data_IF_289848966863
#
_entry.id   IF_289848966863
#
_cell.length_a   1.000
_cell.length_b   1.000
_cell.length_c   1.000
_cell.angle_alpha   90.00
_cell.angle_beta   90.00
_cell.angle_gamma   90.00
#
_symmetry.space_group_name_H-M   'P 1'
#
loop_
_entity.id
_entity.type
_entity.pdbx_description
1 polymer ?
#
# COMPACT_ATOMS: atom_id res chain seq x y z
N UNK A 1 9.96 -33.28 14.26
CA UNK A 1 8.76 -33.08 13.57
C UNK A 1 9.15 -32.78 12.56
N UNK A 2 8.70 -33.42 11.39
CA UNK A 2 8.84 -32.97 9.59
C UNK A 2 8.22 -31.84 9.90
N UNK A 3 8.52 -31.14 8.38
CA UNK A 3 7.63 -29.67 8.31
C UNK A 3 6.74 -30.22 7.36
N UNK A 4 5.41 -30.05 7.81
CA UNK A 4 4.31 -30.36 6.98
C UNK A 4 4.40 -29.78 5.59
N UNK A 5 4.81 -30.34 4.40
CA UNK A 5 4.93 -30.37 3.00
C UNK A 5 3.22 -29.87 2.91
N UNK A 6 2.94 -28.47 2.58
CA UNK A 6 1.67 -28.03 1.99
C UNK A 6 1.17 -28.48 0.62
N UNK A 7 0.78 -29.49 0.94
CA UNK A 7 0.25 -30.19 -1.19
C UNK A 7 -0.84 -28.45 -1.25
N UNK A 8 -0.93 -28.46 -1.73
CA UNK A 8 -1.81 -27.06 -2.19
C UNK A 8 -0.69 -25.69 -2.75
N UNK A 9 -0.94 -25.22 -4.16
CA UNK A 9 0.10 -23.98 -4.36
C UNK A 9 -0.34 -23.04 -3.23
N UNK A 10 0.53 -21.59 -3.18
CA UNK A 10 0.34 -20.61 -2.49
C UNK A 10 -1.00 -19.95 -3.33
N UNK A 11 -1.73 -19.10 -2.82
CA UNK A 11 -2.48 -18.24 -3.09
C UNK A 11 -2.95 -17.13 -2.52
N UNK A 12 -3.07 -15.92 -3.13
CA UNK A 12 -3.86 -14.66 -2.29
C UNK A 12 -4.86 -15.09 -1.74
N UNK A 13 -5.47 -14.66 -0.73
CA UNK A 13 -6.27 -15.27 -0.17
C UNK A 13 -7.04 -14.08 0.13
N UNK A 14 -6.69 -12.86 0.29
CA UNK A 14 -7.58 -11.51 0.42
C UNK A 14 -6.51 -10.45 -0.72
N UNK A 15 -7.38 -9.15 -1.16
CA UNK A 15 -6.82 -8.42 -1.16
C UNK A 15 -7.78 -7.20 -0.85
N UNK A 16 -6.46 -5.93 0.06
CA UNK A 16 -7.42 -4.85 0.52
C UNK A 16 -6.32 -3.74 -0.32
N UNK A 17 -7.43 -2.38 -0.19
CA UNK A 17 -6.74 -1.41 -0.35
C UNK A 17 -6.51 -0.63 1.06
N UNK A 18 -5.59 -0.01 1.43
CA UNK A 18 -5.11 0.25 2.28
C UNK A 18 -4.75 1.48 2.81
N UNK A 19 -5.64 2.95 2.70
CA UNK A 19 -4.84 4.66 2.97
C UNK A 19 -3.93 4.35 3.53
N UNK A 20 -2.87 5.21 3.54
CA UNK A 20 -1.69 5.14 4.96
C UNK A 20 -2.28 7.24 5.35
N UNK A 21 -2.88 7.68 6.09
CA UNK A 21 -3.39 8.45 6.82
C UNK A 21 -2.25 8.68 8.17
N UNK A 22 -1.65 9.05 8.36
CA UNK A 22 -0.24 9.16 9.85
C UNK A 22 -1.34 9.91 10.29
N UNK A 23 -2.23 10.42 10.43
CA UNK A 23 -2.97 10.92 11.70
C UNK A 23 -3.77 9.75 12.24
N UNK A 24 -4.35 8.56 11.81
CA UNK A 24 -5.02 7.34 12.42
C UNK A 24 -3.72 7.06 13.47
N UNK A 25 -2.70 7.37 13.36
CA UNK A 25 -1.69 6.52 14.20
C UNK A 25 -1.33 7.32 15.29
N UNK A 26 -1.69 8.70 15.39
CA UNK A 26 -1.62 9.94 16.26
C UNK A 26 -3.24 9.76 17.06
N UNK A 27 -3.85 9.31 16.27
CA UNK A 27 -5.23 9.43 16.82
C UNK A 27 -5.34 7.97 18.19
N UNK A 28 -4.23 6.79 18.34
CA UNK A 28 -4.05 5.68 18.98
C UNK A 28 -3.34 6.18 20.03
N UNK A 29 -2.42 7.53 19.89
CA UNK A 29 -1.79 8.09 20.73
C UNK A 29 -2.70 9.48 21.84
N UNK A 30 -2.93 8.97 23.02
CA UNK A 30 -3.46 10.51 24.23
C UNK A 30 -3.18 11.59 24.17
N UNK A 31 -1.88 11.61 24.19
CA UNK A 31 -1.64 12.86 24.51
C UNK A 31 -1.55 13.74 23.27
N UNK A 32 -1.62 13.67 21.57
CA UNK A 32 -1.51 13.85 20.38
C UNK A 32 -2.79 13.66 19.94
N UNK A 33 -3.94 13.63 20.43
CA UNK A 33 -5.35 13.27 19.67
C UNK A 33 -6.04 14.68 19.93
N UNK A 34 -5.36 15.80 19.39
CA UNK A 34 -5.93 16.84 18.74
C UNK A 34 -5.63 16.95 17.58
N UNK A 35 -6.73 17.41 16.75
CA UNK A 35 -7.96 17.64 16.76
C UNK A 35 -8.98 16.31 16.53
N UNK A 36 -10.10 16.71 17.32
CA UNK A 36 -10.92 15.42 17.48
C UNK A 36 -11.61 16.08 16.24
N UNK A 37 -11.52 14.68 15.13
CA UNK A 37 -11.85 14.74 13.82
C UNK A 37 -13.93 15.01 14.16
N UNK A 38 -14.30 15.52 13.72
CA UNK A 38 -15.67 15.75 13.64
C UNK A 38 -16.15 15.33 11.90
N UNK A 39 -16.08 13.69 12.00
CA UNK A 39 -16.57 12.99 10.85
C UNK A 39 -16.08 12.47 9.47
N UNK A 40 -14.53 12.80 9.64
CA UNK A 40 -14.09 12.41 8.65
C UNK A 40 -13.07 11.18 9.17
N UNK A 41 -12.41 11.55 9.43
CA UNK A 41 -10.93 10.31 10.09
C UNK A 41 -11.72 9.03 10.88
N UNK A 42 -12.90 9.52 11.81
CA UNK A 42 -13.50 8.58 12.28
C UNK A 42 -14.03 7.38 11.68
N UNK A 43 -14.78 8.07 10.44
CA UNK A 43 -15.30 6.68 9.23
C UNK A 43 -13.94 6.15 8.36
N UNK A 44 -12.84 6.63 8.65
CA UNK A 44 -11.51 5.48 7.92
C UNK A 44 -11.38 5.16 9.39
N UNK A 45 -11.17 5.28 10.56
CA UNK A 45 -10.66 4.50 11.50
C UNK A 45 -11.97 3.44 11.77
N UNK A 46 -12.94 3.79 11.54
CA UNK A 46 -14.12 2.46 11.93
C UNK A 46 -13.97 1.65 10.64
N UNK A 47 -13.48 1.99 9.15
CA UNK A 47 -13.84 1.10 7.76
C UNK A 47 -12.14 0.47 8.48
N UNK A 48 -11.06 0.64 9.51
CA UNK A 48 -9.92 0.01 9.65
C UNK A 48 -10.21 -1.20 10.63
N UNK A 49 -11.06 -0.96 11.60
CA UNK A 49 -12.01 -1.83 12.53
C UNK A 49 -12.34 -2.37 11.91
N UNK A 50 -13.58 -2.24 10.72
CA UNK A 50 -14.71 -3.48 10.06
C UNK A 50 -13.31 -4.19 9.44
N UNK A 51 -12.27 -3.37 8.92
CA UNK A 51 -11.66 -4.07 8.14
C UNK A 51 -11.11 -5.76 8.75
N UNK A 52 -10.05 -5.31 10.01
CA UNK A 52 -9.27 -5.77 10.71
C UNK A 52 -10.73 -7.36 11.34
N UNK A 53 -11.85 -6.72 11.92
CA UNK A 53 -12.59 -7.95 12.20
C UNK A 53 -12.84 -8.77 10.19
N UNK A 54 -12.72 -8.07 9.96
CA UNK A 54 -12.89 -9.19 8.56
C UNK A 54 -11.39 -10.11 8.17
N UNK A 55 -10.90 -9.48 8.52
CA UNK A 55 -9.27 -9.92 8.30
C UNK A 55 -8.95 -11.07 9.33
N UNK A 56 -9.87 -11.08 10.64
CA UNK A 56 -9.47 -12.00 11.55
C UNK A 56 -10.13 -13.83 11.31
N UNK A 57 -11.25 -13.53 10.30
CA UNK A 57 -11.67 -14.57 9.53
C UNK A 57 -10.78 -15.53 7.99
N UNK A 58 -9.93 -14.73 8.03
CA UNK A 58 -8.97 -15.08 6.35
C UNK A 58 -7.69 -15.38 7.21
N UNK A 59 -7.53 -16.59 6.86
CA UNK A 59 -6.37 -17.44 7.53
C UNK A 59 -5.05 -17.08 6.42
N UNK A 60 -4.12 -15.95 6.77
CA UNK A 60 -3.24 -15.72 5.86
C UNK A 60 -1.76 -16.32 6.80
N UNK A 61 -0.33 -16.47 6.19
CA UNK A 61 0.94 -16.32 6.66
C UNK A 61 2.04 -15.54 6.48
N UNK A 62 1.37 -14.25 5.06
CA UNK A 62 2.49 -13.73 4.87
C UNK A 62 1.34 -11.94 4.13
N UNK A 63 2.03 -10.91 4.70
CA UNK A 63 1.93 -10.00 4.03
C UNK A 63 2.40 -9.50 2.93
N UNK A 64 1.91 -9.20 1.43
CA UNK A 64 2.80 -8.68 0.04
C UNK A 64 2.21 -7.00 0.87
N UNK A 65 2.94 -6.24 0.11
CA UNK A 65 2.22 -4.41 0.20
C UNK A 65 3.30 -3.93 -1.04
N UNK A 66 2.35 -2.94 -2.04
CA UNK A 66 2.74 -2.14 -2.59
C UNK A 66 2.63 -0.87 -1.85
N UNK A 67 3.85 -0.13 -1.79
CA UNK A 67 3.68 1.52 -1.24
C UNK A 67 3.96 2.50 -2.15
N UNK A 68 3.07 3.28 -2.47
CA UNK A 68 4.00 4.57 -3.63
C UNK A 68 4.56 5.29 -2.79
N UNK A 69 5.13 5.28 -1.99
CA UNK A 69 5.80 6.46 -1.13
C UNK A 69 7.27 5.63 -0.88
N UNK A 70 7.32 4.27 -1.54
CA UNK A 70 9.04 3.70 -1.11
C UNK A 70 9.04 3.73 -3.06
N UNK A 71 9.55 4.87 -3.43
CA UNK A 71 9.59 5.28 -5.05
C UNK A 71 11.07 4.81 -5.65
N UNK A 72 11.16 4.50 -6.46
CA UNK A 72 12.15 4.21 -7.19
C UNK A 72 12.56 4.58 -8.48
N UNK A 73 13.45 4.65 -8.74
CA UNK A 73 13.63 5.41 -10.33
C UNK A 73 14.42 4.78 -11.27
N UNK A 74 15.28 3.52 -11.14
CA UNK A 74 15.47 2.53 -11.76
C UNK A 74 15.20 0.94 -11.03
N UNK A 75 14.14 0.52 -11.66
CA UNK A 75 13.23 -0.97 -11.46
C UNK A 75 12.60 -1.41 -9.95
N UNK A 76 12.35 -1.77 -9.87
CA UNK A 76 11.45 -2.30 -8.58
C UNK A 76 12.22 -2.73 -7.62
N UNK A 77 12.06 -2.57 -6.66
CA UNK A 77 13.07 -3.16 -5.38
C UNK A 77 12.45 -3.72 -4.32
N UNK A 78 13.04 -4.67 -3.49
CA UNK A 78 12.09 -6.00 -2.66
C UNK A 78 13.10 -5.36 -1.05
N UNK A 79 12.33 -5.29 -0.09
CA UNK A 79 13.53 -5.65 1.47
C UNK A 79 13.72 -7.05 1.55
N UNK A 80 15.23 -6.59 1.61
CA UNK A 80 15.82 -7.92 1.77
C UNK A 80 16.84 -8.29 3.14
N UNK A 81 16.45 -7.82 3.90
CA UNK A 81 16.85 -8.15 5.49
C UNK A 81 15.88 -8.54 6.62
N UNK A 82 16.14 -9.76 6.71
CA UNK A 82 15.37 -10.34 8.02
C UNK A 82 14.18 -9.49 8.73
N UNK A 83 15.13 -8.31 9.72
CA UNK A 83 14.46 -7.51 10.42
C UNK A 83 14.70 -5.76 10.06
N UNK A 84 13.48 -4.97 9.87
CA UNK A 84 13.20 -3.56 10.09
C UNK A 84 13.34 -3.04 11.06
N UNK A 85 14.02 -2.64 11.84
CA UNK A 85 13.94 -1.93 13.12
C UNK A 85 14.47 -0.67 13.29
N UNK A 86 13.45 0.45 13.48
CA UNK A 86 13.55 1.59 13.15
C UNK A 86 12.62 2.88 13.44
N UNK A 87 12.76 4.24 13.26
CA UNK A 87 11.69 5.32 13.41
C UNK A 87 11.55 5.73 12.01
N UNK A 88 9.90 5.90 11.61
CA UNK A 88 9.30 6.07 10.60
C UNK A 88 8.99 7.52 10.39
N UNK A 89 9.30 7.96 9.76
CA UNK A 89 8.92 9.99 9.63
C UNK A 89 8.05 10.26 8.70
N UNK A 90 7.45 10.38 8.68
CA UNK A 90 6.84 11.30 7.01
C UNK A 90 7.49 12.64 7.11
N UNK A 91 8.06 12.13 5.57
CA UNK A 91 9.13 13.48 5.14
C UNK A 91 8.65 14.61 5.15
N UNK A 92 7.19 15.37 4.71
CA UNK A 92 7.04 16.37 4.65
C UNK A 92 6.55 16.68 6.01
N UNK A 93 5.81 16.05 6.31
CA UNK A 93 5.27 16.57 7.92
C UNK A 93 6.14 15.69 9.29
N UNK A 94 7.72 15.82 9.44
CA UNK A 94 8.37 15.32 10.44
C UNK A 94 7.89 15.38 11.91
N UNK A 95 7.36 16.59 11.86
CA UNK A 95 7.13 16.71 13.57
C UNK A 95 5.42 15.79 13.72
N UNK A 96 4.94 15.60 12.97
CA UNK A 96 3.51 15.61 13.01
C UNK A 96 3.67 13.53 13.20
N UNK A 97 4.06 12.81 12.42
CA UNK A 97 4.69 11.79 12.54
C UNK A 97 6.14 11.25 12.65
N UNK A 98 5.76 10.41 13.94
CA UNK A 98 7.06 9.66 14.21
C UNK A 98 6.16 8.39 15.19
N UNK A 99 6.72 7.10 14.19
CA UNK A 99 6.51 5.94 15.04
C UNK A 99 8.02 4.52 15.04
N UNK A 100 7.80 4.47 16.10
CA UNK A 100 8.96 3.29 15.95
C UNK A 100 8.15 1.74 15.34
N UNK A 101 8.82 1.28 14.79
CA UNK A 101 8.42 0.00 14.38
C UNK A 101 9.62 -1.39 14.66
N UNK A 102 9.14 -2.33 14.23
CA UNK A 102 9.94 -3.54 14.34
C UNK A 102 8.96 -4.92 13.66
N UNK A 103 9.31 -4.92 12.10
CA UNK A 103 9.18 -5.40 11.36
C UNK A 103 9.99 -6.82 10.53
N UNK A 104 9.10 -7.66 10.57
CA UNK A 104 9.94 -8.84 10.27
C UNK A 104 9.47 -9.59 8.83
N UNK A 105 10.38 -9.68 8.02
CA UNK A 105 10.59 -9.70 6.43
C UNK A 105 10.31 -11.39 6.07
N UNK A 106 9.33 -11.72 5.05
CA UNK A 106 9.41 -13.28 4.77
C UNK A 106 10.79 -12.95 3.87
N UNK A 107 12.04 -13.30 3.81
CA UNK A 107 12.92 -12.86 2.93
C UNK A 107 12.91 -13.81 1.88
N UNK A 108 12.22 -15.20 1.87
CA UNK A 108 12.32 -16.07 1.05
C UNK A 108 11.27 -15.64 -0.08
N UNK A 109 10.16 -15.85 0.33
CA UNK A 109 9.06 -14.78 -0.25
C UNK A 109 9.62 -13.91 -1.67
N UNK A 110 10.08 -12.60 -0.65
CA UNK A 110 10.18 -11.74 -1.01
C UNK A 110 11.51 -12.00 -2.62
N UNK A 111 12.34 -12.67 -1.98
CA UNK A 111 13.04 -13.08 -3.36
C UNK A 111 12.71 -14.33 -4.47
N UNK A 112 11.86 -14.65 -3.77
CA UNK A 112 10.93 -15.66 -5.00
C UNK A 112 10.14 -14.61 -5.98
N UNK A 113 9.32 -13.53 -5.52
CA UNK A 113 9.09 -12.45 -5.94
C UNK A 113 9.95 -11.77 -7.21
N UNK A 114 11.30 -11.12 -6.55
CA UNK A 114 12.04 -10.83 -7.19
C UNK A 114 12.61 -11.76 -8.20
N UNK A 115 13.10 -12.47 -8.06
CA UNK A 115 13.70 -13.62 -8.71
C UNK A 115 12.71 -14.31 -10.03
N UNK A 116 11.43 -14.09 -10.28
CA UNK A 116 10.19 -14.36 -11.16
C UNK A 116 10.70 -13.12 -11.66
N UNK A 117 10.44 -11.73 -11.42
CA UNK A 117 10.29 -10.68 -11.47
C UNK A 117 11.21 -10.44 -12.86
N UNK A 118 12.59 -10.63 -12.20
CA UNK A 118 13.33 -10.67 -13.51
C UNK A 118 13.80 -11.59 -14.30
N UNK A 119 13.66 -13.28 -14.01
CA UNK A 119 13.05 -14.23 -15.46
C UNK A 119 12.25 -13.15 -16.27
N UNK A 120 11.27 -12.84 -15.32
CA UNK A 120 10.23 -12.28 -16.39
C UNK A 120 10.73 -10.78 -16.92
N UNK A 121 11.76 -11.10 -17.05
CA UNK A 121 12.18 -9.29 -17.70
C UNK A 121 12.36 -7.89 -16.97
N UNK A 122 11.78 -7.57 -15.57
CA UNK A 122 12.08 -6.64 -14.97
C UNK A 122 13.51 -6.41 -14.15
N UNK A 123 13.70 -5.34 -14.61
CA UNK A 123 14.49 -4.41 -13.82
C UNK A 123 14.20 -4.41 -12.01
N UNK A 124 14.80 -5.09 -11.31
CA UNK A 124 14.33 -5.69 -9.87
C UNK A 124 15.50 -5.50 -8.99
N UNK A 125 15.78 -5.29 -7.95
CA UNK A 125 16.49 -5.29 -6.99
C UNK A 125 16.39 -5.86 -5.15
N UNK A 126 17.24 -6.81 -4.87
CA UNK A 126 16.97 -6.13 -3.35
C UNK A 126 17.24 -5.66 -2.86
N UNK A 127 16.71 -4.60 -1.48
CA UNK A 127 17.62 -3.70 -0.61
C UNK A 127 17.95 -4.29 0.75
N UNK A 128 19.46 -4.87 0.68
CA UNK A 128 19.81 -5.50 1.57
C UNK A 128 20.35 -4.77 2.30
N UNK A 129 20.45 -3.43 2.54
CA UNK A 129 20.89 -2.32 3.34
C UNK A 129 20.26 -2.17 4.79
N UNK A 130 20.73 -2.69 5.77
CA UNK A 130 19.92 -3.07 6.76
C UNK A 130 19.87 -1.60 7.68
N UNK A 131 20.30 -0.25 7.45
CA UNK A 131 19.68 0.73 7.55
C UNK A 131 18.96 1.57 6.79
N UNK A 132 18.42 1.01 5.87
CA UNK A 132 17.32 1.44 5.11
C UNK A 132 15.93 1.60 6.04
N UNK A 133 15.59 3.37 5.65
CA UNK A 133 14.76 3.26 6.21
C UNK A 133 13.16 3.01 5.69
N UNK A 134 12.80 1.97 6.11
CA UNK A 134 11.12 1.91 5.55
C UNK A 134 10.32 3.05 5.38
N UNK A 135 9.64 3.16 4.71
CA UNK A 135 8.80 4.22 3.94
C UNK A 135 7.63 4.07 5.00
N UNK A 136 7.10 5.74 5.10
CA UNK A 136 5.68 5.62 6.15
C UNK A 136 4.81 5.00 5.31
N UNK A 137 4.45 4.80 4.39
CA UNK A 137 3.42 4.17 3.38
C UNK A 137 2.84 2.57 4.19
N UNK A 138 4.02 1.80 3.87
CA UNK A 138 4.71 0.89 4.52
C UNK A 138 4.02 0.74 5.77
N UNK A 139 4.60 1.35 6.58
CA UNK A 139 4.54 1.15 7.64
C UNK A 139 2.85 1.47 8.57
N UNK A 140 2.02 2.82 8.00
CA UNK A 140 0.83 3.07 8.35
C UNK A 140 0.01 1.88 7.84
N UNK A 141 0.38 1.68 6.50
CA UNK A 141 -0.99 0.80 6.34
C UNK A 141 -0.50 -0.81 7.00
N UNK A 142 0.67 -0.95 7.05
CA UNK A 142 0.87 -2.15 7.42
C UNK A 142 0.09 -2.56 9.02
N UNK A 143 0.86 -0.79 10.30
CA UNK A 143 0.08 -1.26 11.22
C UNK A 143 -1.21 -1.06 11.58
N UNK A 144 -1.97 -0.07 10.77
CA UNK A 144 -3.51 0.05 10.86
C UNK A 144 -4.27 -1.17 10.24
N UNK A 145 -3.85 -2.26 9.45
CA UNK A 145 -3.88 -3.33 9.26
C UNK A 145 -4.03 -4.47 9.96
N UNK A 146 -2.69 -4.33 10.91
CA UNK A 146 -2.25 -5.47 11.55
C UNK A 146 -1.36 -4.65 13.01
N UNK A 147 -1.91 -4.34 13.98
CA UNK A 147 -0.85 -3.72 15.01
C UNK A 147 -0.36 -4.06 15.64
N UNK A 148 -0.51 -5.75 15.69
CA UNK A 148 0.54 -6.85 16.54
C UNK A 148 2.10 -7.20 15.90
N UNK A 149 1.62 -6.49 14.23
CA UNK A 149 3.02 -7.15 13.60
C UNK A 149 3.06 -8.72 13.91
N UNK A 150 2.65 -9.71 13.71
CA UNK A 150 2.50 -10.77 14.49
C UNK A 150 2.83 -11.82 12.85
N UNK A 151 2.98 -11.02 11.84
CA UNK A 151 2.85 -11.72 10.43
C UNK A 151 4.25 -11.03 9.77
N UNK A 152 4.88 -11.55 8.75
CA UNK A 152 6.03 -11.38 8.36
C UNK A 152 5.39 -10.75 7.25
N UNK A 153 6.14 -9.05 6.51
CA UNK A 153 5.63 -8.67 5.52
C UNK A 153 6.92 -8.89 4.25
N UNK A 154 6.36 -8.44 2.57
CA UNK A 154 7.08 -8.41 1.99
C UNK A 154 6.94 -7.22 1.37
N UNK A 155 7.50 -6.31 1.55
CA UNK A 155 7.50 -4.63 0.96
C UNK A 155 7.87 -4.66 -0.58
N UNK A 156 7.60 -4.39 -1.61
CA UNK A 156 7.79 -3.82 -3.01
C UNK A 156 7.84 -2.36 -3.17
N UNK A 157 8.39 -1.66 -3.85
CA UNK A 157 8.85 -0.52 -4.24
C UNK A 157 7.87 -0.14 -5.18
N UNK A 158 6.94 1.02 -5.59
CA UNK A 158 6.46 1.85 -6.78
C UNK A 158 7.55 2.20 -7.49
N UNK A 159 7.84 1.84 -8.77
CA UNK A 159 8.45 2.42 -9.62
C UNK A 159 7.48 3.50 -10.44
N UNK A 160 7.03 4.24 -9.75
CA UNK A 160 5.73 5.58 -10.07
C UNK A 160 6.32 6.71 -10.24
N UNK A 161 6.91 7.35 -11.65
CA UNK A 161 7.14 8.79 -11.61
C UNK A 161 7.05 9.33 -13.02
N UNK A 162 5.75 9.76 -13.24
CA UNK A 162 5.10 10.93 -14.31
C UNK A 162 6.44 11.42 -15.05
N UNK A 163 7.38 11.91 -14.14
CA UNK A 163 8.59 12.63 -15.08
C UNK A 163 9.48 11.43 -15.89
N UNK A 164 9.38 10.33 -15.68
CA UNK A 164 10.01 9.51 -16.90
C UNK A 164 9.21 8.23 -17.38
N UNK A 165 7.91 8.04 -16.99
CA UNK A 165 7.21 6.93 -17.89
C UNK A 165 5.54 7.72 -18.00
N UNK A 166 5.37 7.31 -19.28
CA UNK A 166 3.54 7.65 -19.30
C UNK A 166 2.35 7.35 -18.45
N UNK A 167 1.24 7.24 -17.99
CA UNK A 167 0.65 6.04 -17.32
C UNK A 167 0.63 4.62 -17.72
N UNK A 168 0.42 4.87 -19.25
CA UNK A 168 0.51 3.33 -19.76
C UNK A 168 1.54 2.68 -19.81
N UNK A 169 2.59 3.03 -19.91
CA UNK A 169 3.81 2.59 -19.21
C UNK A 169 3.79 1.91 -17.53
N UNK A 170 3.74 2.90 -16.76
CA UNK A 170 3.45 2.33 -15.38
C UNK A 170 2.95 1.74 -15.40
N UNK A 171 1.34 1.31 -16.23
CA UNK A 171 0.03 0.46 -16.05
C UNK A 171 1.23 -0.89 -16.41
N UNK A 172 1.49 -0.72 -17.70
CA UNK A 172 1.97 -2.04 -18.29
C UNK A 172 2.85 -2.41 -17.12
N UNK A 173 4.06 -2.01 -16.79
CA UNK A 173 4.52 -2.41 -15.13
C UNK A 173 4.20 -2.78 -14.13
N UNK A 174 3.60 -2.46 -13.94
CA UNK A 174 2.19 -2.49 -12.58
C UNK A 174 2.14 -4.32 -13.13
N UNK A 175 1.54 -3.90 -14.14
CA UNK A 175 0.35 -5.44 -14.77
C UNK A 175 1.26 -6.75 -14.76
N UNK A 176 2.91 -6.18 -15.14
CA UNK A 176 4.13 -7.38 -15.19
C UNK A 176 4.12 -8.02 -13.96
N UNK A 177 4.66 -6.73 -12.96
CA UNK A 177 4.94 -6.78 -11.31
C UNK A 177 3.95 -8.52 -10.93
N UNK A 178 2.79 -7.55 -10.96
CA UNK A 178 1.33 -8.37 -10.45
C UNK A 178 1.13 -10.08 -10.80
N UNK A 179 1.62 -9.83 -12.29
CA UNK A 179 1.48 -11.46 -12.76
C UNK A 179 2.95 -12.29 -12.47
N UNK A 180 4.30 -11.03 -12.16
CA UNK A 180 5.41 -12.17 -11.49
C UNK A 180 5.07 -12.47 -9.92
N UNK A 181 4.53 -11.77 -9.54
CA UNK A 181 4.44 -11.92 -7.80
C UNK A 181 3.21 -12.90 -7.69
N UNK A 182 2.01 -13.38 -8.56
CA UNK A 182 0.73 -13.94 -8.47
C UNK A 182 1.79 -15.72 -9.09
N UNK A 183 2.76 -15.46 -9.82
CA UNK A 183 3.56 -17.00 -10.02
C UNK A 183 4.07 -17.14 -8.93
N UNK A 184 5.12 -16.54 -8.32
CA UNK A 184 5.90 -16.63 -7.51
C UNK A 184 5.05 -17.14 -5.84
N UNK A 185 4.32 -16.55 -5.90
CA UNK A 185 3.24 -17.09 -4.30
C UNK A 185 2.28 -18.44 -4.60
N UNK A 186 2.24 -18.73 -5.81
CA UNK A 186 1.53 -19.73 -6.18
C UNK A 186 2.47 -20.65 -5.98
N UNK A 187 3.78 -20.37 -6.68
CA UNK A 187 4.97 -21.25 -6.23
C UNK A 187 5.74 -21.80 -4.78
N UNK A 188 5.38 -20.86 -3.37
CA UNK A 188 5.91 -20.73 -2.61
C UNK A 188 4.62 -21.69 -1.45
N UNK A 189 4.10 -21.71 -1.69
CA UNK A 189 2.31 -22.88 -1.03
C UNK A 189 2.00 -21.80 0.00
N UNK A 190 2.35 -20.31 0.23
CA UNK A 190 1.78 -19.07 1.43
C UNK A 190 0.62 -18.79 0.43
N UNK A 191 0.20 -18.26 1.79
CA UNK A 191 -1.35 -17.89 1.94
C UNK A 191 -1.21 -16.36 2.11
N UNK A 192 -1.41 -15.46 1.23
CA UNK A 192 -0.78 -14.02 1.01
C UNK A 192 -1.93 -12.77 1.19
N UNK A 193 -2.07 -12.22 2.28
CA UNK A 193 -2.99 -10.95 2.10
C UNK A 193 -2.25 -10.19 0.96
N UNK A 194 -3.09 -9.31 0.18
CA UNK A 194 -2.23 -8.16 -0.82
C UNK A 194 -2.82 -7.07 -0.52
N UNK A 195 -1.77 -6.30 -0.38
CA UNK A 195 -2.16 -5.04 0.54
C UNK A 195 -1.52 -3.63 -1.03
N UNK A 196 -2.79 -2.93 -1.31
CA UNK A 196 -2.28 -2.02 -2.01
C UNK A 196 -2.28 -0.94 -0.65
N UNK A 197 -1.37 -0.03 -0.48
CA UNK A 197 -0.95 1.06 0.50
C UNK A 197 -1.20 2.54 -0.69
N UNK A 198 -2.26 2.80 -0.88
CA UNK A 198 -2.86 3.79 -1.87
C UNK A 198 -4.04 4.44 -1.33
N UNK A 199 -4.88 5.71 -2.00
CA UNK A 199 -5.61 6.62 -2.00
C UNK A 199 -6.34 5.81 -3.42
N UNK A 200 -7.47 7.10 -3.47
CA UNK A 200 -7.69 7.07 -5.15
C UNK A 200 -7.61 8.06 -5.71
N UNK A 201 -8.53 9.25 -5.55
CA UNK A 201 -7.90 10.63 -5.74
C UNK A 201 -7.51 11.26 -5.05
N UNK A 202 -6.33 11.95 -5.17
CA UNK A 202 -5.34 12.81 -4.43
C UNK A 202 -4.96 13.75 -4.91
N UNK A 203 -5.18 14.88 -4.09
CA UNK A 203 -4.36 16.38 -4.30
C UNK A 203 -4.14 16.90 -3.46
N UNK A 204 -2.18 16.79 -3.26
CA UNK A 204 -2.10 17.38 -2.05
C UNK A 204 -1.47 19.07 -1.78
N UNK A 205 -0.73 19.17 -3.58
CA UNK A 205 -0.34 20.50 -4.17
C UNK A 205 -1.03 21.45 -5.23
N UNK A 206 -2.12 22.40 -4.53
CA UNK A 206 -2.36 22.94 -5.47
C UNK A 206 -1.83 24.85 -5.37
N UNK A 207 -1.74 25.33 -6.57
CA UNK A 207 -1.53 26.86 -6.58
C UNK A 207 -2.59 27.56 -6.10
N UNK A 208 -3.56 26.95 -6.32
CA UNK A 208 -4.69 27.76 -5.29
C UNK A 208 -4.75 28.24 -4.24
N UNK A 209 -5.04 29.44 -4.06
CA UNK A 209 -5.41 29.95 -2.28
C UNK A 209 -6.42 29.17 -1.58
N UNK A 210 -5.66 27.77 -1.17
CA UNK A 210 -6.82 26.80 -0.42
C UNK A 210 -7.40 27.48 0.86
N UNK A 211 -8.50 27.08 0.63
CA UNK A 211 -9.15 27.43 2.05
C UNK A 211 -7.98 26.45 3.19
N UNK A 212 -7.69 27.43 3.91
CA UNK A 212 -6.75 26.24 5.15
C UNK A 212 -7.09 25.20 5.38
N UNK A 213 -6.23 24.14 5.70
CA UNK A 213 -6.90 22.66 5.39
C UNK A 213 -7.68 22.67 7.06
N UNK A 214 -8.38 22.23 7.20
CA UNK A 214 -9.43 21.56 8.19
C UNK A 214 -8.99 20.80 8.30
N UNK A 215 -7.74 20.09 8.99
CA UNK A 215 -7.53 18.39 9.87
C UNK A 215 -8.09 17.73 10.24
N UNK A 216 -9.57 18.71 10.85
CA UNK A 216 -10.41 17.54 11.32
C UNK A 216 -11.76 17.33 10.65
N UNK A 217 -11.54 17.60 9.48
CA UNK A 217 -12.76 17.37 8.62
C UNK A 217 -11.78 16.66 7.05
N UNK A 218 -12.48 15.65 7.11
CA UNK A 218 -12.69 14.94 5.24
C UNK A 218 -13.71 15.84 4.89
N UNK A 219 -13.10 16.51 3.78
CA UNK A 219 -14.50 17.02 2.36
C UNK A 219 -13.76 17.15 1.40
N UNK A 220 -14.55 16.75 0.58
CA UNK A 220 -14.79 16.51 -1.04
C UNK A 220 -14.30 17.88 -1.19
N UNK A 221 -12.91 17.56 -1.94
CA UNK A 221 -12.24 18.84 -2.93
C UNK A 221 -12.88 19.18 -4.22
N UNK A 222 -13.29 18.17 -4.52
CA UNK A 222 -13.94 18.39 -6.07
C UNK A 222 -15.05 17.56 -6.12
N UNK A 223 -16.13 17.63 -6.50
CA UNK A 223 -17.27 16.70 -7.21
C UNK A 223 -16.92 15.94 -7.97
N UNK A 224 -16.20 16.18 -9.20
CA UNK A 224 -15.85 15.39 -10.34
C UNK A 224 -14.72 14.14 -9.48
N UNK A 225 -13.67 14.80 -9.12
CA UNK A 225 -13.14 13.47 -8.32
C UNK A 225 -13.54 12.24 -7.34
N UNK A 226 -14.87 13.19 -6.65
CA UNK A 226 -15.81 11.86 -6.06
C UNK A 226 -16.33 11.33 -6.84
N UNK A 227 -17.02 11.75 -7.84
CA UNK A 227 -17.56 10.88 -8.52
C UNK A 227 -16.33 9.65 -9.77
N UNK A 228 -15.81 10.28 -9.81
CA UNK A 228 -14.56 9.05 -10.68
C UNK A 228 -14.33 8.15 -9.12
N UNK A 229 -13.83 8.37 -8.43
CA UNK A 229 -13.94 7.66 -6.92
C UNK A 229 -14.60 6.66 -6.92
N UNK A 230 -16.06 7.24 -6.91
CA UNK A 230 -17.13 6.30 -6.58
C UNK A 230 -17.26 5.42 -7.51
N UNK A 231 -16.59 5.45 -8.89
CA UNK A 231 -17.14 4.91 -9.79
C UNK A 231 -16.09 3.74 -9.68
N UNK A 232 -14.69 4.31 -9.55
CA UNK A 232 -13.96 3.06 -9.36
C UNK A 232 -14.26 2.17 -7.97
N UNK A 233 -14.89 2.48 -7.83
CA UNK A 233 -15.42 1.55 -5.87
C UNK A 233 -16.57 0.54 -6.29
N UNK A 234 -17.64 1.32 -7.00
CA UNK A 234 -18.87 0.80 -7.62
C UNK A 234 -18.20 -0.10 -8.64
N UNK A 235 -17.19 -0.20 -9.39
CA UNK A 235 -16.78 -1.30 -10.40
C UNK A 235 -15.70 -2.61 -9.43
N UNK A 236 -15.49 -2.34 -8.54
CA UNK A 236 -14.63 -2.94 -7.52
C UNK A 236 -15.66 -3.97 -6.88
N UNK A 237 -17.00 -3.40 -6.67
CA UNK A 237 -17.87 -4.01 -5.80
C UNK A 237 -18.90 -4.90 -6.53
N UNK A 238 -18.90 -4.74 -8.31
CA UNK A 238 -19.56 -5.12 -9.38
C UNK A 238 -18.54 -6.78 -9.61
N UNK A 239 -17.07 -6.51 -8.99
CA UNK A 239 -15.96 -7.18 -9.63
C UNK A 239 -15.65 -7.14 -11.17
N UNK A 240 -15.65 -5.83 -11.55
CA UNK A 240 -15.34 -5.43 -13.06
C UNK A 240 -14.02 -5.15 -13.04
N UNK A 241 -13.00 -6.18 -12.80
CA UNK A 241 -11.66 -5.78 -12.54
C UNK A 241 -10.91 -5.54 -13.80
N UNK A 242 -11.24 -5.95 -14.52
CA UNK A 242 -11.02 -5.50 -17.06
C UNK A 242 -11.44 -3.79 -16.31
N UNK A 243 -12.91 -3.58 -15.68
CA UNK A 243 -12.92 -1.99 -16.45
C UNK A 243 -12.17 -1.44 -15.84
N UNK A 244 -11.85 -1.72 -14.67
CA UNK A 244 -11.49 -0.54 -13.54
C UNK A 244 -9.68 -0.55 -14.01
N UNK A 245 -9.04 -1.89 -14.87
CA UNK A 245 -7.61 -1.60 -14.99
C UNK A 245 -7.89 -0.84 -16.25
N UNK A 246 -8.51 -1.04 -17.30
CA UNK A 246 -9.08 -0.14 -18.44
C UNK A 246 -9.30 1.25 -18.46
N UNK A 247 -10.06 1.92 -17.41
CA UNK A 247 -10.61 3.57 -17.07
C UNK A 247 -9.21 3.84 -16.36
N UNK A 248 -8.56 2.87 -15.89
CA UNK A 248 -7.68 3.60 -15.00
C UNK A 248 -6.27 5.14 -15.43
N UNK A 249 -6.25 4.66 -17.25
CA UNK A 249 -5.46 5.93 -17.77
C UNK A 249 -6.78 7.00 -17.30
N UNK A 250 -7.67 7.06 -17.91
CA UNK A 250 -8.99 8.32 -17.51
C UNK A 250 -9.10 9.16 -15.84
N UNK A 251 -8.72 7.97 -15.06
CA UNK A 251 -9.41 7.99 -13.88
C UNK A 251 -8.01 9.32 -13.03
N UNK A 252 -6.70 8.74 -13.42
CA UNK A 252 -5.46 9.44 -12.64
C UNK A 252 -5.21 10.77 -13.59
N UNK A 253 -5.82 10.76 -15.05
CA UNK A 253 -6.01 12.59 -15.14
C UNK A 253 -7.36 13.38 -14.93
N UNK A 254 -8.74 12.48 -14.82
CA UNK A 254 -9.27 13.48 -14.60
C UNK A 254 -9.48 13.64 -12.65
N UNK A 255 -9.55 12.51 -12.05
CA UNK A 255 -9.60 12.56 -10.65
C UNK A 255 -7.89 12.91 -10.45
N UNK A 256 -7.14 13.78 -11.02
CA UNK A 256 -5.79 14.18 -10.28
C UNK A 256 -5.34 13.04 -9.52
N UNK A 257 -5.21 12.19 -9.98
CA UNK A 257 -4.36 11.15 -9.05
C UNK A 257 -3.03 11.45 -8.60
N UNK A 258 -2.50 12.04 -7.88
CA UNK A 258 -0.64 12.15 -7.21
C UNK A 258 -0.13 11.21 -7.04
N UNK A 259 1.27 11.01 -6.44
CA UNK A 259 2.13 10.00 -6.30
C UNK A 259 1.40 8.90 -5.39
N UNK A 260 0.03 9.14 -4.64
CA UNK A 260 -0.57 8.38 -3.98
C UNK A 260 -1.52 7.62 -4.41
N UNK A 261 -2.27 8.26 -5.24
CA UNK A 261 -3.33 8.12 -5.45
C UNK A 261 -3.45 6.82 -7.23
N UNK A 262 -4.12 5.92 -7.10
CA UNK A 262 -4.58 5.57 -8.22
C UNK A 262 -3.92 4.30 -8.25
#
# INVERSE_FOLDING_TARGET
MLPRRFMGGGKIVAGIIAPHPPHLIYAENPSQNEPKSEGGWEQLRWGYERMRESLEEVDYDVIVILSPHWQTYVGTHFLGVENFKSLSVDPVFPNLFRFNYDMQVDIELAKSIHDQAEADGMAVKMMENPDFRVDYGTIVSCHLTRPNWDKPIVSISSNRSRHYYSVEVMQEMMMQLGESTRKAIEASGKRVLLIASNSLSHRHFTTESAIPEDMSKEHITSHAMHLWDMRILDLMREGKTQQVIDEMPEFVEQAISESDGG
#
